data_IF_398574429731
#
_entry.id   IF_398574429731
#
_cell.length_a   1.000
_cell.length_b   1.000
_cell.length_c   1.000
_cell.angle_alpha   90.00
_cell.angle_beta   90.00
_cell.angle_gamma   90.00
#
_symmetry.space_group_name_H-M   'P 1'
#
loop_
_entity.id
_entity.type
_entity.pdbx_description
1 polymer ?
#
# COMPACT_ATOMS: atom_id res chain seq x y z
N UNK A 1 -10.89 0.65 11.90
CA UNK A 1 -11.57 1.06 11.13
C UNK A 1 -10.51 1.17 9.41
N UNK A 2 -9.86 2.69 9.49
CA UNK A 2 -9.21 2.92 8.22
C UNK A 2 -8.28 1.81 8.41
N UNK A 3 -7.53 1.55 8.67
CA UNK A 3 -6.94 0.59 8.19
C UNK A 3 -7.17 -1.21 7.52
N UNK A 4 -8.36 -1.15 8.31
CA UNK A 4 -9.36 -2.61 7.53
C UNK A 4 -9.92 -2.10 6.05
N UNK A 5 -10.29 -0.94 6.08
CA UNK A 5 -10.69 -0.06 4.46
C UNK A 5 -9.45 0.22 3.81
N UNK A 6 -8.37 0.66 4.58
CA UNK A 6 -7.35 -0.06 3.51
C UNK A 6 -6.73 -1.06 2.75
N UNK A 7 -7.08 -2.26 3.52
CA UNK A 7 -6.77 -3.35 3.25
C UNK A 7 -8.02 -3.90 1.84
N UNK A 8 -9.43 -3.89 2.55
CA UNK A 8 -10.18 -4.10 1.16
C UNK A 8 -9.91 -2.94 0.10
N UNK A 9 -9.72 -2.16 0.24
CA UNK A 9 -8.85 -1.05 -1.21
C UNK A 9 -8.31 -1.69 -2.15
N UNK A 10 -7.09 -2.81 -1.17
CA UNK A 10 -5.91 -2.94 -2.11
C UNK A 10 -6.26 -4.51 -2.47
N UNK A 11 -7.20 -4.99 -1.73
CA UNK A 11 -8.09 -6.37 -2.28
C UNK A 11 -8.47 -5.89 -3.32
N UNK A 12 -9.74 -5.06 -3.80
CA UNK A 12 -10.15 -4.44 -4.92
C UNK A 12 -8.81 -4.01 -6.33
N UNK A 13 -8.29 -3.34 -5.84
CA UNK A 13 -7.32 -2.86 -6.63
C UNK A 13 -6.13 -4.42 -7.13
N UNK A 14 -5.75 -5.23 -6.15
CA UNK A 14 -5.42 -6.61 -6.52
C UNK A 14 -5.97 -7.32 -7.66
N UNK A 15 -7.43 -7.30 -7.40
CA UNK A 15 -8.79 -8.57 -8.28
C UNK A 15 -8.82 -7.58 -9.63
N UNK A 16 -9.05 -6.43 -9.47
CA UNK A 16 -9.43 -5.60 -10.64
C UNK A 16 -8.13 -4.55 -11.37
N UNK A 17 -7.02 -4.59 -11.20
CA UNK A 17 -6.13 -3.61 -11.68
C UNK A 17 -6.17 -4.12 -12.95
N UNK A 18 -6.02 -5.46 -13.22
CA UNK A 18 -5.92 -6.29 -14.82
C UNK A 18 -6.82 -5.40 -15.62
N UNK A 19 -8.24 -5.49 -15.32
CA UNK A 19 -9.44 -4.87 -16.47
C UNK A 19 -9.26 -3.57 -16.58
N UNK A 20 -7.87 -2.89 -15.65
CA UNK A 20 -7.35 -1.31 -16.64
C UNK A 20 -5.99 -1.41 -17.31
N UNK A 21 -5.79 -2.88 -17.41
CA UNK A 21 -4.46 -2.84 -18.52
C UNK A 21 -3.26 -2.68 -17.44
N UNK A 22 -3.10 -3.39 -16.07
CA UNK A 22 -2.42 -2.94 -14.99
C UNK A 22 -1.85 -3.89 -14.42
N UNK A 23 -0.69 -4.49 -14.04
CA UNK A 23 -0.57 -5.43 -13.25
C UNK A 23 -0.62 -6.28 -11.89
N UNK A 24 -1.57 -6.65 -11.91
CA UNK A 24 -1.66 -7.05 -10.26
C UNK A 24 -0.17 -7.30 -9.31
N UNK A 25 0.76 -7.98 -9.86
CA UNK A 25 1.83 -8.54 -9.30
C UNK A 25 2.90 -7.25 -9.49
N UNK A 26 2.37 -6.11 -10.14
CA UNK A 26 3.82 -5.00 -9.87
C UNK A 26 2.77 -4.02 -9.53
N UNK A 27 2.37 -3.51 -8.10
CA UNK A 27 1.60 -2.65 -7.28
C UNK A 27 2.75 -2.07 -6.82
N UNK A 28 2.33 -0.34 -6.57
CA UNK A 28 3.28 0.03 -5.35
C UNK A 28 2.18 0.99 -4.70
N UNK A 29 2.81 0.91 -3.37
CA UNK A 29 1.33 1.73 -2.34
C UNK A 29 2.44 2.88 -2.02
N UNK A 30 1.53 4.45 -1.74
CA UNK A 30 2.56 5.38 -1.43
C UNK A 30 2.05 6.04 -1.03
N UNK A 31 2.49 6.79 0.17
CA UNK A 31 1.44 7.71 1.83
C UNK A 31 2.82 8.79 2.03
N UNK A 32 1.78 9.87 2.46
CA UNK A 32 2.92 10.97 2.50
C UNK A 32 1.66 11.43 3.66
N UNK A 33 2.91 12.05 5.03
CA UNK A 33 2.60 12.54 6.11
C UNK A 33 1.65 11.15 7.08
N UNK A 34 0.85 11.06 7.55
CA UNK A 34 -0.03 10.21 7.78
C UNK A 34 -0.07 8.95 7.18
N UNK A 35 -0.58 9.21 5.82
CA UNK A 35 -0.16 8.11 4.84
C UNK A 35 0.71 7.77 4.66
N UNK A 36 2.31 8.09 4.90
CA UNK A 36 3.49 7.24 5.22
C UNK A 36 3.27 6.56 6.74
N UNK A 37 3.21 6.71 7.88
CA UNK A 37 2.50 5.62 8.48
C UNK A 37 1.56 4.76 8.61
N UNK A 38 0.54 4.80 7.72
CA UNK A 38 -0.38 3.86 7.26
C UNK A 38 0.13 3.18 5.93
N UNK A 39 1.27 3.47 4.49
CA UNK A 39 1.57 2.25 4.19
C UNK A 39 2.44 0.94 4.85
N UNK A 40 3.49 1.95 5.61
CA UNK A 40 4.47 1.34 6.62
C UNK A 40 3.46 -0.01 7.16
N UNK A 41 2.29 0.46 8.20
CA UNK A 41 1.37 -0.57 8.76
C UNK A 41 1.22 -1.58 7.90
N UNK A 42 0.55 -0.97 6.54
CA UNK A 42 0.18 -2.42 5.67
C UNK A 42 1.38 -3.32 5.02
N UNK A 43 2.39 -2.76 5.25
CA UNK A 43 3.69 -3.37 4.62
C UNK A 43 4.48 -4.57 5.71
N UNK A 44 4.01 -4.43 6.97
CA UNK A 44 4.10 -5.29 7.65
C UNK A 44 2.56 -5.80 8.62
N UNK A 45 1.95 -5.71 7.64
CA UNK A 45 0.37 -6.23 8.14
C UNK A 45 -0.16 -8.23 7.93
N UNK A 46 0.25 -8.93 8.37
CA UNK A 46 -0.20 -10.06 7.61
C UNK A 46 -1.87 -9.89 6.87
N UNK A 47 -2.17 -9.00 6.66
CA UNK A 47 -4.15 -8.73 6.09
C UNK A 47 -3.30 -8.34 4.66
N UNK A 48 -2.20 -8.12 4.16
CA UNK A 48 -1.78 -7.73 2.76
C UNK A 48 -0.79 -8.44 2.05
N UNK A 49 -1.22 -9.82 2.28
CA UNK A 49 -0.92 -11.08 1.91
C UNK A 49 0.18 -11.24 2.53
N UNK A 50 0.60 -12.25 1.62
CA UNK A 50 1.92 -13.28 2.60
C UNK A 50 2.99 -12.88 1.62
N UNK A 51 4.58 -13.35 2.06
CA UNK A 51 5.22 -13.27 1.11
C UNK A 51 5.37 -13.71 -0.46
N UNK A 52 4.77 -15.12 -0.89
CA UNK A 52 4.36 -15.80 -1.66
C UNK A 52 2.94 -15.17 -2.80
N UNK A 53 1.89 -14.17 -2.08
CA UNK A 53 1.24 -13.76 -2.60
C UNK A 53 0.63 -12.51 -2.17
N UNK A 54 1.37 -11.43 -2.10
CA UNK A 54 1.23 -10.03 -1.72
C UNK A 54 0.50 -9.47 -2.34
N UNK A 55 -0.65 -8.53 -1.49
CA UNK A 55 -1.28 -7.26 -2.01
C UNK A 55 -0.91 -6.29 -3.04
N UNK A 56 0.77 -5.68 -2.90
CA UNK A 56 1.68 -5.17 -3.25
C UNK A 56 3.31 -5.53 -3.31
N UNK A 57 4.23 -4.85 -4.09
CA UNK A 57 5.06 -5.28 -4.39
C UNK A 57 6.07 -4.34 -3.82
N UNK A 58 6.00 -3.28 -3.51
CA UNK A 58 6.82 -1.95 -3.13
C UNK A 58 5.67 -0.58 -2.59
N UNK A 59 6.60 -0.27 -1.65
CA UNK A 59 6.12 1.21 -0.70
C UNK A 59 6.98 2.31 -0.82
N UNK A 60 6.42 3.85 -1.21
CA UNK A 60 7.02 4.43 -1.29
C UNK A 60 6.39 5.33 -0.05
N UNK A 61 7.19 6.15 0.78
CA UNK A 61 7.15 6.98 1.76
C UNK A 61 7.68 8.05 1.74
N UNK A 62 6.92 9.36 1.65
CA UNK A 62 7.07 10.60 1.53
C UNK A 62 6.89 11.16 3.17
N UNK A 63 8.14 11.56 3.85
CA UNK A 63 7.44 12.24 5.02
C UNK A 63 8.04 13.89 4.91
N UNK A 64 6.76 14.66 5.44
CA UNK A 64 7.20 15.90 5.47
C UNK A 64 7.86 16.42 6.85
N UNK A 65 9.32 16.01 6.36
CA UNK A 65 10.78 16.69 7.76
C UNK A 65 11.65 17.33 6.68
N UNK A 66 10.90 18.30 6.20
CA UNK A 66 12.44 19.47 6.43
C UNK A 66 12.09 20.26 7.41
N UNK A 67 13.34 19.77 8.21
CA UNK A 67 13.34 21.30 9.20
C UNK A 67 14.79 21.51 9.13
N UNK A 68 14.94 22.40 7.86
CA UNK A 68 16.08 23.17 8.29
C UNK A 68 15.51 24.90 8.40
N UNK A 69 15.34 24.67 10.14
CA UNK A 69 15.99 25.74 10.85
C UNK A 69 16.69 25.30 12.32
#
# INVERSE_FOLDING_TARGET
MGVRDQNMALEWVHDNIGNFGGDPDNVTIFGQSAGAISVKFQANSPMSGTRENPLFKRVGVVSVLKSDT
#
